data_IF_118678573216
#
_entry.id   IF_118678573216
#
_cell.length_a   1.000
_cell.length_b   1.000
_cell.length_c   1.000
_cell.angle_alpha   90.00
_cell.angle_beta   90.00
_cell.angle_gamma   90.00
#
_symmetry.space_group_name_H-M   'P 1'
#
loop_
_entity.id
_entity.type
_entity.pdbx_description
1 polymer ?
#
# COMPACT_ATOMS: atom_id res chain seq x y z
N UNK A 1 19.59 2.60 15.48
CA UNK A 1 18.37 3.58 15.48
C UNK A 1 17.42 3.38 14.09
N UNK A 2 16.32 3.75 14.39
CA UNK A 2 15.18 3.54 13.16
C UNK A 2 15.47 4.28 12.13
N UNK A 3 15.82 4.18 11.06
CA UNK A 3 16.05 5.35 9.50
C UNK A 3 14.82 5.87 9.79
N UNK A 4 14.72 7.20 9.09
CA UNK A 4 13.38 7.82 8.85
C UNK A 4 12.79 7.02 7.02
N UNK A 5 11.83 6.69 7.14
CA UNK A 5 11.97 5.80 5.23
C UNK A 5 11.18 7.55 4.66
N UNK A 6 10.11 7.95 5.17
CA UNK A 6 9.45 8.98 4.63
C UNK A 6 9.08 9.99 5.65
N UNK A 7 9.12 11.61 5.07
CA UNK A 7 8.75 12.29 5.75
C UNK A 7 7.79 13.67 4.72
N UNK A 8 7.02 13.88 5.72
CA UNK A 8 5.66 15.07 5.00
C UNK A 8 5.86 16.24 6.15
N UNK A 9 6.47 17.63 5.43
CA UNK A 9 6.27 19.23 5.92
C UNK A 9 5.38 20.01 5.23
N UNK A 10 4.67 20.40 6.27
CA UNK A 10 3.00 20.61 5.31
C UNK A 10 3.05 20.38 4.22
N UNK A 11 2.53 18.98 4.12
CA UNK A 11 1.91 18.69 2.54
C UNK A 11 0.77 18.76 2.83
N UNK A 12 0.35 18.94 1.45
CA UNK A 12 -1.26 19.78 1.24
C UNK A 12 -1.89 19.42 -0.15
N UNK A 13 -2.63 18.82 -0.07
CA UNK A 13 -3.63 18.10 -1.29
C UNK A 13 -4.39 19.18 -1.64
N UNK A 14 -4.90 20.04 -3.19
CA UNK A 14 -5.84 20.54 -3.36
C UNK A 14 -6.07 20.27 -4.90
N UNK A 15 -7.77 19.97 -5.09
CA UNK A 15 -7.84 19.68 -6.57
C UNK A 15 -8.97 20.99 -6.71
N UNK A 16 -8.68 21.37 -7.90
CA UNK A 16 -9.79 22.26 -8.23
C UNK A 16 -11.28 20.85 -9.15
N UNK A 17 -12.49 21.71 -8.72
CA UNK A 17 -13.64 21.15 -8.71
C UNK A 17 -14.50 22.70 -9.55
N UNK A 18 -14.39 22.23 -11.00
CA UNK A 18 -15.22 23.74 -11.94
C UNK A 18 -14.27 25.06 -11.50
N UNK A 19 -14.87 25.77 -11.00
CA UNK A 19 -14.56 27.09 -10.13
C UNK A 19 -13.73 27.22 -8.75
N UNK A 20 -14.02 26.01 -8.18
CA UNK A 20 -13.68 26.10 -6.83
C UNK A 20 -12.40 24.96 -6.56
N UNK A 21 -11.52 25.60 -5.52
CA UNK A 21 -10.82 24.60 -5.12
C UNK A 21 -11.24 23.96 -3.79
N UNK A 22 -11.06 22.74 -3.83
CA UNK A 22 -11.09 21.74 -2.55
C UNK A 22 -9.86 20.95 -1.83
N UNK A 23 -9.59 21.56 -0.76
CA UNK A 23 -8.43 20.97 0.13
C UNK A 23 -9.02 19.95 0.41
N UNK A 24 -7.91 18.63 -0.10
CA UNK A 24 -8.28 16.78 0.34
C UNK A 24 -7.18 16.95 1.80
N UNK A 25 -6.16 17.01 1.60
CA UNK A 25 -5.40 17.22 2.65
C UNK A 25 -4.91 18.68 2.85
N UNK A 26 -4.91 19.21 4.42
CA UNK A 26 -4.19 20.11 4.71
C UNK A 26 -3.38 20.28 6.03
N UNK A 27 -1.67 20.61 5.35
CA UNK A 27 -0.88 21.21 6.40
C UNK A 27 -0.18 19.69 6.78
N UNK A 28 -0.02 18.33 6.39
CA UNK A 28 0.49 17.24 6.93
C UNK A 28 1.54 16.84 6.97
N UNK A 29 2.02 16.52 8.78
CA UNK A 29 3.20 16.72 9.14
C UNK A 29 3.39 15.31 9.42
N UNK A 30 4.07 14.71 9.13
CA UNK A 30 4.28 13.13 9.46
C UNK A 30 6.08 12.62 9.12
N UNK A 31 6.41 11.77 10.16
CA UNK A 31 7.50 11.01 9.95
C UNK A 31 7.20 9.58 10.07
N UNK A 32 7.61 8.60 9.03
CA UNK A 32 7.50 7.18 9.24
C UNK A 32 8.58 6.58 9.30
N UNK A 33 9.39 5.82 10.17
CA UNK A 33 10.61 5.12 10.43
C UNK A 33 10.40 3.79 9.32
N UNK A 34 11.55 2.80 9.30
CA UNK A 34 11.50 1.88 8.68
C UNK A 34 11.19 0.33 9.80
N UNK A 35 10.08 0.02 9.39
CA UNK A 35 9.77 -0.59 9.53
C UNK A 35 8.80 -0.95 10.90
N UNK A 36 8.11 0.12 10.57
CA UNK A 36 7.23 0.77 11.87
C UNK A 36 5.83 0.36 11.05
N UNK A 37 4.75 -0.08 11.95
CA UNK A 37 3.51 -0.14 11.21
C UNK A 37 2.41 0.51 11.65
N UNK A 38 1.98 1.69 10.74
CA UNK A 38 1.13 2.47 11.23
C UNK A 38 -0.30 2.33 10.71
N UNK A 39 -1.51 2.86 11.54
CA UNK A 39 -3.05 3.14 11.03
C UNK A 39 -3.11 4.20 11.03
N UNK A 40 -3.59 4.68 10.14
CA UNK A 40 -4.49 5.85 10.08
C UNK A 40 -5.63 5.45 9.84
N UNK A 41 -6.73 5.82 11.06
CA UNK A 41 -7.76 6.07 11.20
C UNK A 41 -8.35 7.11 10.68
N UNK A 42 -9.99 7.80 10.51
CA UNK A 42 -11.45 8.38 10.27
C UNK A 42 -12.12 8.01 9.63
N UNK A 43 -13.60 8.69 9.81
CA UNK A 43 -14.70 8.74 9.40
C UNK A 43 -14.03 8.24 7.49
N UNK A 44 -15.32 8.30 7.27
CA UNK A 44 -15.38 7.80 5.50
C UNK A 44 -15.50 9.55 5.28
N UNK A 45 -14.50 10.03 3.69
CA UNK A 45 -14.08 11.36 3.42
C UNK A 45 -12.57 12.08 4.05
N UNK A 46 -12.40 11.76 5.42
CA UNK A 46 -11.08 12.22 6.15
C UNK A 46 -10.01 12.62 5.48
N UNK A 47 -9.81 11.81 4.12
CA UNK A 47 -8.66 11.78 3.55
C UNK A 47 -7.37 10.51 3.51
N UNK A 48 -7.82 9.71 4.17
CA UNK A 48 -7.31 8.49 4.08
C UNK A 48 -6.21 7.97 3.24
N UNK A 49 -7.25 7.70 2.04
CA UNK A 49 -7.26 7.17 0.67
C UNK A 49 -6.20 8.26 0.05
N UNK A 50 -6.65 9.61 -0.10
CA UNK A 50 -6.06 10.83 -0.59
C UNK A 50 -4.61 10.60 0.25
N UNK A 51 -4.10 10.24 1.18
CA UNK A 51 -2.93 10.47 1.46
C UNK A 51 -2.35 9.08 1.30
N UNK A 52 -2.96 8.11 1.58
CA UNK A 52 -1.92 7.06 0.79
C UNK A 52 -1.56 7.07 -0.24
N UNK A 53 -2.36 7.58 -1.49
CA UNK A 53 -2.30 7.54 -3.13
C UNK A 53 -1.14 8.71 -2.96
N UNK A 54 -1.22 9.80 -2.65
CA UNK A 54 0.00 10.89 -2.49
C UNK A 54 1.15 10.32 -1.61
N UNK A 55 1.55 9.63 -0.61
CA UNK A 55 2.56 8.62 -0.48
C UNK A 55 2.70 7.97 -1.37
N UNK A 56 2.26 7.27 -1.85
CA UNK A 56 2.45 6.40 -2.76
C UNK A 56 2.55 6.67 -3.69
N UNK A 57 2.95 7.96 -4.12
CA UNK A 57 3.43 8.38 -5.36
C UNK A 57 1.94 8.48 -6.86
N UNK A 58 0.59 7.24 -6.19
CA UNK A 58 0.15 7.43 -7.76
C UNK A 58 -0.85 8.77 -7.79
N UNK A 59 -0.79 9.70 -6.78
CA UNK A 59 -0.94 11.15 -6.80
C UNK A 59 0.06 11.85 -6.33
N UNK A 60 -0.14 13.30 -6.53
CA UNK A 60 1.07 14.39 -6.14
C UNK A 60 0.20 15.25 -4.94
N UNK A 61 1.29 15.84 -3.95
CA UNK A 61 1.12 16.92 -3.52
C UNK A 61 0.95 18.13 -3.62
N UNK A 62 0.13 19.37 -3.54
CA UNK A 62 0.33 20.68 -4.78
C UNK A 62 1.03 21.53 -3.86
N UNK A 63 1.21 21.16 -2.60
CA UNK A 63 1.83 22.00 -1.46
C UNK A 63 2.89 21.51 -0.31
N UNK A 64 3.97 21.84 0.02
CA UNK A 64 4.93 21.47 0.93
C UNK A 64 5.77 20.33 0.64
N UNK A 65 6.48 19.69 1.74
CA UNK A 65 8.05 18.90 1.27
C UNK A 65 7.30 17.48 1.31
N UNK A 66 7.82 16.33 0.41
CA UNK A 66 7.50 15.04 0.41
C UNK A 66 9.05 14.65 0.20
N UNK A 67 9.87 13.98 1.66
CA UNK A 67 11.02 13.07 1.08
C UNK A 67 10.66 11.77 0.96
N UNK A 68 11.32 10.67 0.69
CA UNK A 68 10.90 9.13 0.51
C UNK A 68 12.52 8.62 0.44
N UNK A 69 12.91 7.92 1.27
CA UNK A 69 14.34 7.59 1.34
C UNK A 69 15.53 8.24 1.18
N UNK A 70 15.40 9.63 1.46
CA UNK A 70 15.96 10.35 1.51
C UNK A 70 15.92 11.37 0.62
N UNK A 71 15.45 10.75 -0.73
CA UNK A 71 14.69 11.29 -1.84
C UNK A 71 13.77 12.79 -1.96
N UNK A 72 13.80 14.26 -2.28
CA UNK A 72 12.88 14.91 -2.29
C UNK A 72 11.80 14.44 -3.29
N UNK A 73 10.68 13.99 -3.19
CA UNK A 73 9.56 13.91 -4.15
C UNK A 73 9.00 14.64 -4.42
N UNK A 74 8.80 15.57 -3.88
CA UNK A 74 8.11 16.79 -4.97
C UNK A 74 8.63 17.99 -5.37
N UNK A 75 10.03 17.25 -5.72
CA UNK A 75 11.00 17.94 -6.78
C UNK A 75 11.56 17.29 -7.90
N UNK A 76 10.73 16.05 -7.86
CA UNK A 76 11.03 15.07 -9.01
C UNK A 76 9.87 15.03 -10.51
N UNK A 77 10.66 14.82 -11.18
CA UNK A 77 9.77 14.62 -12.62
C UNK A 77 9.19 13.11 -12.49
N UNK A 78 7.85 13.45 -13.16
CA UNK A 78 7.56 12.26 -13.27
C UNK A 78 8.10 10.57 -13.61
N UNK A 79 8.95 10.88 -14.07
CA UNK A 79 10.19 9.64 -14.81
C UNK A 79 10.52 8.79 -13.64
N UNK A 80 11.09 9.78 -12.88
CA UNK A 80 11.63 9.22 -11.46
C UNK A 80 11.11 8.92 -10.66
N UNK A 81 10.03 9.70 -10.28
CA UNK A 81 8.53 9.50 -9.74
C UNK A 81 8.36 8.34 -9.59
N UNK A 82 8.15 7.45 -10.91
CA UNK A 82 7.85 6.49 -11.10
C UNK A 82 8.35 5.44 -10.95
N UNK A 83 9.57 5.65 -11.76
CA UNK A 83 10.54 4.61 -10.90
C UNK A 83 11.09 4.01 -9.47
N UNK A 84 10.64 5.13 -8.71
CA UNK A 84 11.14 5.06 -7.06
C UNK A 84 10.20 4.30 -6.42
N UNK A 85 8.50 4.60 -7.21
CA UNK A 85 7.17 3.89 -6.26
C UNK A 85 7.18 2.60 -7.16
N UNK A 86 7.80 2.26 -8.36
CA UNK A 86 7.77 0.82 -8.73
C UNK A 86 8.85 0.38 -8.00
N UNK A 87 10.00 0.62 -7.43
CA UNK A 87 11.06 0.16 -7.14
C UNK A 87 10.66 -0.62 -5.61
N UNK A 88 10.15 0.77 -4.52
CA UNK A 88 9.67 0.52 -3.41
C UNK A 88 8.82 0.48 -2.29
N UNK A 89 7.70 0.55 -3.56
CA UNK A 89 6.23 0.60 -2.57
C UNK A 89 5.41 -0.63 -3.33
N UNK A 90 4.56 -1.39 -2.02
CA UNK A 90 3.22 -2.42 -2.74
C UNK A 90 2.15 -1.44 -2.11
N UNK A 91 1.11 -1.55 -2.97
CA UNK A 91 -0.11 -1.45 -2.46
C UNK A 91 -1.17 -2.85 -2.56
N UNK A 92 -2.05 -2.30 -1.56
CA UNK A 92 -3.25 -3.86 -1.18
C UNK A 92 -4.33 -2.83 -0.95
N UNK A 93 -5.28 -2.64 -2.07
CA UNK A 93 -6.68 -1.92 -1.90
C UNK A 93 -7.77 -2.86 -1.44
N UNK A 94 -9.32 -2.43 -0.96
CA UNK A 94 -10.19 -3.09 -0.80
C UNK A 94 -10.93 -3.77 -1.52
N UNK A 95 -10.73 -3.87 -2.97
CA UNK A 95 -10.94 -4.45 -4.15
C UNK A 95 -9.98 -5.55 -4.76
N UNK A 96 -9.15 -5.77 -3.95
CA UNK A 96 -8.24 -6.09 -4.59
C UNK A 96 -7.10 -5.84 -5.73
N UNK A 97 -8.17 -5.10 -6.82
CA UNK A 97 -7.95 -4.82 -7.85
C UNK A 97 -6.82 -5.85 -8.98
N UNK A 98 -7.13 -6.98 -8.50
CA UNK A 98 -6.28 -7.78 -9.88
C UNK A 98 -7.07 -7.37 -11.14
N UNK A 99 -5.98 -8.03 -11.66
CA UNK A 99 -6.57 -8.11 -13.56
C UNK A 99 -7.32 -9.29 -13.90
N UNK A 100 -8.48 -9.32 -14.54
CA UNK A 100 -9.57 -10.16 -14.37
C UNK A 100 -8.83 -11.15 -15.85
N UNK A 101 -8.20 -10.62 -16.40
CA UNK A 101 -7.73 -11.54 -18.06
C UNK A 101 -6.48 -11.85 -17.31
N UNK A 102 -6.07 -11.84 -16.21
CA UNK A 102 -4.69 -12.91 -15.81
C UNK A 102 -5.00 -13.63 -14.70
N UNK A 103 -4.23 -15.21 -14.82
CA UNK A 103 -4.23 -16.23 -13.65
C UNK A 103 -3.46 -14.90 -12.37
N UNK A 104 -4.07 -16.25 -11.59
CA UNK A 104 -2.95 -15.92 -10.04
C UNK A 104 -1.54 -15.25 -10.16
N UNK A 105 -1.07 -16.36 -11.08
CA UNK A 105 0.50 -16.32 -11.46
C UNK A 105 0.76 -15.52 -12.04
N UNK A 106 0.08 -14.62 -13.17
CA UNK A 106 0.24 -13.98 -13.75
C UNK A 106 0.04 -12.40 -12.95
N UNK A 107 -1.21 -12.22 -12.32
CA UNK A 107 -1.06 -11.42 -11.47
C UNK A 107 -0.42 -10.74 -10.25
N UNK A 108 0.37 -12.14 -9.46
CA UNK A 108 1.87 -12.29 -8.87
C UNK A 108 2.92 -11.87 -9.34
N UNK A 109 3.08 -12.29 -10.57
CA UNK A 109 4.12 -12.27 -12.13
C UNK A 109 4.76 -10.53 -12.16
N UNK A 110 3.17 -9.44 -12.37
CA UNK A 110 2.95 -8.29 -13.06
C UNK A 110 3.96 -7.30 -12.96
N UNK A 111 4.47 -7.03 -11.18
CA UNK A 111 5.49 -6.24 -10.63
C UNK A 111 6.84 -6.29 -11.13
N UNK A 112 7.46 -7.84 -11.47
CA UNK A 112 8.76 -8.26 -11.87
C UNK A 112 8.97 -7.53 -13.39
N UNK A 113 7.39 -7.68 -13.99
CA UNK A 113 7.69 -7.46 -15.90
C UNK A 113 8.38 -6.15 -15.89
N UNK A 114 8.11 -5.18 -14.62
CA UNK A 114 8.73 -3.46 -14.54
C UNK A 114 10.26 -3.37 -14.25
N UNK A 115 10.69 -4.39 -13.59
CA UNK A 115 11.90 -4.65 -12.63
C UNK A 115 13.19 -5.20 -13.88
N UNK A 116 12.68 -5.57 -15.00
CA UNK A 116 14.07 -5.99 -15.58
C UNK A 116 14.41 -7.66 -15.07
N UNK A 117 13.63 -8.32 -14.30
CA UNK A 117 14.01 -9.45 -13.81
C UNK A 117 13.84 -10.69 -14.72
N UNK A 118 14.81 -11.96 -14.90
CA UNK A 118 14.83 -12.60 -16.21
C UNK A 118 13.91 -13.49 -15.75
N UNK A 119 13.13 -14.07 -16.48
CA UNK A 119 12.31 -15.26 -16.81
C UNK A 119 12.50 -16.72 -16.07
N UNK A 120 13.43 -16.90 -15.81
CA UNK A 120 13.54 -17.99 -14.90
C UNK A 120 13.98 -17.62 -12.97
N UNK A 121 14.02 -16.51 -13.26
CA UNK A 121 14.55 -15.46 -11.79
C UNK A 121 12.61 -15.19 -11.27
N UNK A 122 12.12 -14.64 -12.23
CA UNK A 122 10.27 -14.57 -11.95
C UNK A 122 9.69 -15.49 -12.04
N UNK A 123 9.74 -16.90 -12.29
CA UNK A 123 9.34 -17.85 -12.08
C UNK A 123 9.83 -18.77 -10.60
N UNK A 124 10.76 -18.28 -10.33
CA UNK A 124 11.33 -18.56 -8.55
C UNK A 124 11.00 -18.05 -7.47
N UNK A 125 10.59 -16.79 -8.05
CA UNK A 125 9.61 -15.68 -7.12
C UNK A 125 8.63 -15.86 -6.86
N UNK A 126 7.75 -15.83 -8.22
CA UNK A 126 6.33 -16.87 -7.90
C UNK A 126 5.86 -17.74 -7.93
N UNK A 127 6.88 -18.64 -7.65
CA UNK A 127 6.71 -19.97 -6.99
C UNK A 127 6.93 -20.30 -5.44
N UNK A 128 8.02 -19.67 -5.23
CA UNK A 128 7.76 -19.02 -3.35
C UNK A 128 6.80 -18.55 -2.87
N UNK A 129 6.42 -17.15 -3.61
CA UNK A 129 4.65 -16.44 -3.15
C UNK A 129 4.26 -17.44 -3.24
N UNK A 130 3.65 -17.94 -4.04
CA UNK A 130 2.74 -19.18 -4.36
C UNK A 130 2.63 -20.54 -2.83
N UNK A 131 3.77 -20.68 -2.61
CA UNK A 131 4.24 -21.35 -1.17
C UNK A 131 3.52 -20.60 -0.41
N UNK A 132 4.59 -19.55 0.03
CA UNK A 132 4.61 -18.18 0.99
C UNK A 132 2.99 -18.49 1.84
N UNK A 133 1.62 -18.24 0.62
CA UNK A 133 0.94 -18.06 0.77
C UNK A 133 -0.29 -18.98 0.83
N UNK A 134 0.22 -20.34 0.79
CA UNK A 134 -0.26 -21.35 0.38
C UNK A 134 -1.63 -21.20 -0.51
N UNK A 135 -1.63 -20.45 -1.97
CA UNK A 135 -2.03 -20.73 -3.07
C UNK A 135 -1.81 -21.35 -4.30
N UNK A 136 -0.21 -22.18 -3.91
CA UNK A 136 0.15 -23.24 -5.58
C UNK A 136 -1.06 -23.39 -6.32
N UNK A 137 -2.00 -24.31 -5.65
CA UNK A 137 -3.30 -25.06 -6.72
C UNK A 137 -4.17 -24.16 -6.97
N UNK A 138 -4.02 -22.69 -7.11
CA UNK A 138 -4.47 -21.45 -7.50
C UNK A 138 -3.93 -21.08 -8.58
N UNK A 139 -2.56 -21.49 -8.57
CA UNK A 139 -2.12 -20.18 -9.58
C UNK A 139 -2.48 -20.13 -11.12
N UNK A 140 -3.21 -21.15 -11.84
CA UNK A 140 -3.86 -21.19 -13.17
C UNK A 140 -5.38 -20.56 -13.34
N UNK A 141 -5.89 -20.01 -11.90
CA UNK A 141 -7.16 -19.52 -11.53
C UNK A 141 -7.31 -18.02 -12.07
N UNK A 142 -8.50 -17.66 -12.28
CA UNK A 142 -8.57 -16.55 -12.66
C UNK A 142 -9.26 -15.63 -11.06
N UNK A 143 -9.17 -14.96 -11.00
CA UNK A 143 -9.63 -13.76 -9.93
C UNK A 143 -11.43 -14.40 -9.93
N UNK A 144 -12.21 -14.04 -10.62
CA UNK A 144 -13.71 -14.58 -10.55
C UNK A 144 -13.61 -15.67 -9.91
N UNK A 145 -12.66 -16.44 -10.28
CA UNK A 145 -12.81 -17.87 -9.46
C UNK A 145 -12.55 -18.65 -7.94
N UNK A 146 -11.74 -17.17 -7.43
CA UNK A 146 -11.39 -17.17 -6.05
C UNK A 146 -13.09 -16.45 -5.31
N UNK A 147 -12.18 -17.03 -3.79
CA UNK A 147 -13.26 -16.35 -2.71
C UNK A 147 -12.38 -14.92 -2.50
N UNK A 148 -13.58 -13.79 -1.88
CA UNK A 148 -12.84 -12.59 -1.55
C UNK A 148 -11.33 -12.70 -0.78
N UNK A 149 -10.90 -13.51 -0.05
CA UNK A 149 -9.95 -14.29 0.89
C UNK A 149 -8.66 -14.12 -0.03
N UNK A 150 -8.95 -15.40 -0.81
CA UNK A 150 -8.14 -15.33 -1.41
C UNK A 150 -7.58 -14.65 -2.88
N UNK A 151 -8.77 -13.64 -3.29
CA UNK A 151 -8.36 -12.41 -3.98
C UNK A 151 -7.43 -11.39 -3.55
N UNK A 152 -7.97 -11.36 -2.06
CA UNK A 152 -6.62 -10.25 -1.13
C UNK A 152 -5.38 -10.86 -1.45
N UNK A 153 -5.20 -12.43 -0.78
CA UNK A 153 -4.15 -12.81 -0.84
C UNK A 153 -3.39 -12.98 -1.71
N UNK A 154 -3.61 -12.76 -3.08
CA UNK A 154 -3.42 -12.39 -4.50
C UNK A 154 -2.73 -11.21 -4.51
N UNK A 155 -3.41 -9.96 -4.13
CA UNK A 155 -3.20 -8.86 -3.89
C UNK A 155 -2.36 -8.38 -3.25
N UNK A 156 -2.26 -9.16 -2.01
CA UNK A 156 -0.97 -8.85 -1.22
C UNK A 156 0.40 -9.49 -1.84
N UNK A 157 0.36 -10.91 -2.47
CA UNK A 157 1.39 -11.49 -3.12
C UNK A 157 2.02 -10.84 -4.03
N UNK A 158 0.97 -9.95 -4.78
CA UNK A 158 1.61 -9.37 -5.56
C UNK A 158 2.50 -7.70 -5.22
N UNK A 159 1.97 -7.45 -4.31
CA UNK A 159 1.76 -5.96 -3.11
C UNK A 159 3.54 -6.75 -2.97
N UNK A 160 3.49 -7.54 -2.45
CA UNK A 160 5.31 -8.20 -1.82
C UNK A 160 6.55 -8.76 -2.90
N UNK A 161 6.19 -9.44 -3.37
CA UNK A 161 6.77 -9.76 -4.98
C UNK A 161 8.10 -9.07 -5.14
N UNK A 162 8.12 -7.85 -5.03
CA UNK A 162 8.69 -6.88 -5.57
C UNK A 162 9.64 -6.65 -4.42
N UNK A 163 9.27 -6.94 -3.30
CA UNK A 163 10.51 -6.72 -1.91
C UNK A 163 10.50 -5.11 -1.90
N UNK A 164 8.92 -4.74 -1.65
CA UNK A 164 8.76 -3.18 -1.36
C UNK A 164 9.75 -3.10 -0.14
N UNK A 165 9.93 -1.56 0.27
CA UNK A 165 10.45 -1.14 1.56
C UNK A 165 9.27 -0.58 2.32
N UNK A 166 8.00 -0.09 1.34
CA UNK A 166 6.65 0.45 2.06
C UNK A 166 5.45 -0.32 1.08
N UNK A 167 4.60 -0.75 2.69
CA UNK A 167 2.86 -1.33 2.20
C UNK A 167 2.05 -0.44 2.47
N UNK A 168 1.70 0.43 1.17
CA UNK A 168 0.21 0.96 1.68
C UNK A 168 -0.83 0.16 1.05
N UNK A 169 -1.91 -0.08 2.30
CA UNK A 169 -2.92 -0.64 2.60
C UNK A 169 -4.12 0.24 2.70
N UNK A 170 -4.82 0.04 1.94
CA UNK A 170 -5.81 0.99 2.12
C UNK A 170 -7.74 0.23 2.01
N UNK A 171 -8.06 -0.07 3.39
CA UNK A 171 -8.85 -0.90 3.66
C UNK A 171 -8.72 -1.98 3.39
N UNK A 172 -7.27 -2.72 3.75
CA UNK A 172 -7.13 -4.32 2.81
C UNK A 172 -8.54 -5.24 3.70
N UNK A 173 -9.24 -5.21 4.23
CA UNK A 173 -10.43 -6.17 4.92
C UNK A 173 -11.52 -5.97 5.19
N UNK A 174 -11.84 -5.10 4.39
CA UNK A 174 -12.84 -4.14 3.99
C UNK A 174 -14.04 -5.26 3.54
N UNK A 175 -13.96 -5.17 2.65
CA UNK A 175 -14.70 -6.31 2.18
C UNK A 175 -14.71 -8.51 2.00
N UNK A 176 -14.18 -8.23 3.52
CA UNK A 176 -13.68 -9.96 3.89
C UNK A 176 -14.52 -9.39 5.03
N UNK A 177 -14.88 -11.43 5.40
CA UNK A 177 -15.50 -11.56 6.80
C UNK A 177 -14.41 -11.92 8.00
N UNK A 178 -14.90 -11.84 9.06
CA UNK A 178 -14.25 -11.70 10.29
C UNK A 178 -12.58 -12.37 10.19
N UNK A 179 -12.99 -13.70 10.32
CA UNK A 179 -11.90 -15.13 9.90
C UNK A 179 -11.20 -14.32 9.20
N UNK A 180 -11.54 -13.90 8.04
CA UNK A 180 -10.76 -13.98 6.37
C UNK A 180 -10.11 -12.69 7.06
N UNK A 181 -10.46 -11.34 7.98
CA UNK A 181 -9.96 -9.91 7.93
C UNK A 181 -8.75 -10.44 9.24
N UNK A 182 -9.08 -10.92 10.38
CA UNK A 182 -8.11 -11.69 11.25
C UNK A 182 -6.66 -12.23 10.64
N UNK A 183 -7.29 -13.14 9.55
CA UNK A 183 -5.75 -13.90 9.01
C UNK A 183 -5.41 -12.86 8.22
N UNK A 184 -5.88 -11.75 7.34
CA UNK A 184 -4.85 -10.69 6.48
C UNK A 184 -4.29 -9.68 7.76
N UNK A 185 -4.54 -9.44 8.40
CA UNK A 185 -4.53 -8.56 9.81
C UNK A 185 -2.88 -8.74 10.78
N UNK A 186 -3.08 -10.49 10.91
CA UNK A 186 -2.08 -11.42 11.34
C UNK A 186 -0.77 -11.44 10.34
N UNK A 187 -1.15 -11.34 9.17
CA UNK A 187 -0.33 -11.84 7.52
C UNK A 187 0.94 -10.55 7.86
N UNK A 188 -0.20 -9.59 8.01
CA UNK A 188 0.79 -7.91 8.05
C UNK A 188 1.29 -7.82 9.42
N UNK A 189 0.94 -8.24 10.58
CA UNK A 189 1.49 -8.37 11.83
C UNK A 189 3.33 -9.19 11.62
N UNK A 190 3.07 -10.39 11.17
CA UNK A 190 4.16 -10.90 10.51
C UNK A 190 5.16 -10.57 10.11
N UNK A 191 4.50 -9.96 8.61
CA UNK A 191 5.18 -9.15 7.53
C UNK A 191 5.63 -8.10 8.23
N UNK A 192 5.53 -7.04 9.06
CA UNK A 192 6.11 -6.21 10.24
C UNK A 192 7.27 -6.41 10.91
N UNK A 193 7.02 -7.56 11.60
CA UNK A 193 8.26 -8.62 12.25
C UNK A 193 9.42 -8.41 11.37
N UNK A 194 8.93 -8.99 9.87
CA UNK A 194 9.99 -9.46 9.28
C UNK A 194 10.47 -7.91 8.48
N UNK A 195 10.39 -7.02 9.45
CA UNK A 195 10.79 -5.50 9.15
C UNK A 195 10.03 -4.58 7.59
N UNK A 196 9.11 -5.25 7.01
CA UNK A 196 8.25 -4.41 6.39
C UNK A 196 7.85 -3.25 6.93
N UNK A 197 7.79 -2.37 6.30
CA UNK A 197 6.87 -1.06 7.18
C UNK A 197 5.37 -0.89 6.27
N UNK A 198 4.63 -0.99 7.40
CA UNK A 198 3.20 -0.83 6.54
C UNK A 198 2.81 0.43 6.92
N UNK A 199 1.90 1.26 6.34
CA UNK A 199 0.64 1.79 6.46
C UNK A 199 -0.66 1.53 5.69
N UNK A 200 -1.81 1.20 7.15
CA UNK A 200 -3.02 0.99 6.52
C UNK A 200 -3.89 1.83 6.82
N UNK A 201 -4.92 2.55 6.03
CA UNK A 201 -6.05 2.89 6.10
C UNK A 201 -7.29 2.04 7.00
N UNK A 202 -7.62 2.34 8.11
CA UNK A 202 -8.91 1.37 8.36
C UNK A 202 -9.61 2.43 8.88
N UNK A 203 -11.34 1.96 9.39
CA UNK A 203 -12.71 2.23 9.62
C UNK A 203 -12.47 1.41 11.11
N UNK A 204 -11.63 0.01 11.76
CA UNK A 204 -11.71 -0.90 12.18
C UNK A 204 -10.87 -0.35 13.41
N UNK A 205 -11.69 -0.20 14.64
CA UNK A 205 -10.55 -0.31 15.59
C UNK A 205 -9.98 -1.59 15.97
N UNK A 206 -9.98 -2.70 16.04
CA UNK A 206 -9.72 -3.76 16.15
C UNK A 206 -8.43 -3.98 15.19
N UNK A 207 -9.16 -3.37 13.60
CA UNK A 207 -7.76 -3.54 12.78
C UNK A 207 -6.43 -2.92 13.38
N UNK A 208 -6.86 -1.44 13.05
CA UNK A 208 -5.96 -0.53 14.14
C UNK A 208 -5.27 -1.00 14.88
N UNK A 209 -5.47 -1.54 15.88
CA UNK A 209 -5.05 -2.10 16.99
C UNK A 209 -3.60 -3.17 16.58
N UNK A 210 -3.65 -3.56 15.34
CA UNK A 210 -2.36 -4.02 14.82
C UNK A 210 -1.40 -2.98 14.20
N UNK A 211 -1.43 -1.88 14.28
CA UNK A 211 -0.13 -0.87 13.89
C UNK A 211 0.18 -0.39 15.36
N UNK A 212 1.78 -0.50 15.32
CA UNK A 212 2.50 -0.15 16.61
C UNK A 212 1.95 1.81 16.78
N UNK A 213 1.37 2.40 15.94
CA UNK A 213 1.07 3.83 15.98
C UNK A 213 -0.24 3.97 15.08
N UNK A 214 -1.17 4.74 15.76
CA UNK A 214 -1.99 5.23 15.43
C UNK A 214 -2.41 6.22 14.96
N UNK A 215 -2.87 7.04 13.35
CA UNK A 215 -3.00 8.32 13.38
C UNK A 215 -4.51 8.41 12.72
N UNK A 216 -5.18 9.59 13.53
CA UNK A 216 -6.44 10.09 13.17
C UNK A 216 -6.24 11.21 12.43
N UNK A 217 -7.35 11.24 11.18
CA UNK A 217 -7.48 12.01 10.21
C UNK A 217 -8.89 12.23 10.23
N UNK A 218 -8.58 13.71 10.27
CA UNK A 218 -10.08 14.75 10.24
C UNK A 218 -10.19 15.67 9.52
N UNK A 219 -11.18 15.73 8.22
CA UNK A 219 -10.95 17.01 7.49
C UNK A 219 -9.77 17.40 6.60
N UNK A 220 -9.29 16.43 6.29
CA UNK A 220 -7.99 16.56 5.82
C UNK A 220 -5.99 16.41 6.79
N UNK A 221 -7.09 16.85 7.63
CA UNK A 221 -5.83 17.04 9.20
C UNK A 221 -5.27 15.92 9.98
N UNK A 222 -3.89 15.66 10.25
CA UNK A 222 -3.85 14.99 11.79
C UNK A 222 -4.39 15.29 12.82
N UNK A 223 -5.14 15.05 13.76
CA UNK A 223 -5.88 14.95 15.06
C UNK A 223 -5.17 14.33 16.36
#
# INVERSE_FOLDING_TARGET
MKNTLLSLNEASRTVNSGSNKVTLLDTINLQVKEGEFISLMGPSGSGKSTLLNCIGMLDSFTGGGYTFLGEPVHSMKERNRSKLYKEYIGFVFQAYHLIDELTVYENIETPLLYKNVKSSERKAMVADMLDRFNIVGKKDLFPIQLSGGQQQLVGIARALIGKPKLILADEPTGNLNSKQSEAIMELFAQLNKERVTIIQATHSESNAAYGSRVINLLDGKIV
#
